data_IF_525725524789
#
_entry.id   IF_525725524789
#
_cell.length_a   1.000
_cell.length_b   1.000
_cell.length_c   1.000
_cell.angle_alpha   90.00
_cell.angle_beta   90.00
_cell.angle_gamma   90.00
#
_symmetry.space_group_name_H-M   'P 1'
#
loop_
_entity.id
_entity.type
_entity.pdbx_description
1 polymer ?
#
# COMPACT_ATOMS: atom_id res chain seq x y z
N UNK A 1 -26.14 -41.92 5.54
CA UNK A 1 -25.54 -41.07 6.13
C UNK A 1 -25.89 -39.82 6.85
N UNK A 2 -26.59 -39.42 5.20
CA UNK A 2 -27.37 -37.89 5.46
C UNK A 2 -28.01 -37.25 6.71
N UNK A 3 -28.89 -37.95 6.76
CA UNK A 3 -30.18 -37.56 7.35
C UNK A 3 -29.87 -37.35 8.68
N UNK A 4 -29.58 -38.51 9.87
CA UNK A 4 -29.11 -38.57 11.37
C UNK A 4 -28.27 -37.08 11.84
N UNK A 5 -27.13 -36.43 10.22
CA UNK A 5 -26.69 -36.07 10.93
C UNK A 5 -27.24 -34.24 10.68
N UNK A 6 -28.33 -34.34 9.68
CA UNK A 6 -28.59 -33.34 9.12
C UNK A 6 -29.80 -32.93 10.55
N UNK A 7 -30.85 -34.33 10.98
CA UNK A 7 -31.29 -34.32 12.18
C UNK A 7 -30.87 -33.78 12.99
N UNK A 8 -29.71 -34.09 13.56
CA UNK A 8 -28.78 -33.94 14.82
C UNK A 8 -28.30 -32.38 14.80
N UNK A 9 -28.29 -31.39 13.77
CA UNK A 9 -28.19 -30.28 13.63
C UNK A 9 -29.10 -29.10 13.55
N UNK A 10 -30.27 -30.11 13.51
CA UNK A 10 -31.65 -29.46 13.51
C UNK A 10 -31.71 -29.39 15.18
N UNK A 11 -31.48 -30.83 16.07
CA UNK A 11 -32.22 -30.94 17.39
C UNK A 11 -30.93 -29.39 18.21
N UNK A 12 -29.88 -29.73 17.47
CA UNK A 12 -28.41 -28.87 18.98
C UNK A 12 -29.06 -27.14 18.10
N UNK A 13 -29.57 -26.70 17.16
CA UNK A 13 -29.90 -25.47 16.26
C UNK A 13 -30.95 -24.78 17.24
N UNK A 14 -32.08 -26.10 17.53
CA UNK A 14 -33.30 -25.49 17.98
C UNK A 14 -33.36 -25.53 19.94
N UNK A 15 -32.32 -25.90 20.07
CA UNK A 15 -31.72 -26.03 21.22
C UNK A 15 -30.82 -25.09 21.71
N UNK A 16 -30.32 -24.45 21.28
CA UNK A 16 -29.29 -23.18 20.98
C UNK A 16 -29.73 -21.94 20.75
N UNK A 17 -31.52 -21.95 20.29
CA UNK A 17 -31.62 -21.23 20.14
C UNK A 17 -32.96 -20.84 20.74
N UNK A 18 -33.47 -21.83 21.50
CA UNK A 18 -34.24 -21.49 22.58
C UNK A 18 -33.42 -21.63 24.08
N UNK A 19 -32.25 -21.41 24.14
CA UNK A 19 -31.51 -20.96 25.36
C UNK A 19 -31.48 -19.51 24.60
N UNK A 20 -30.86 -19.34 23.90
CA UNK A 20 -30.20 -17.75 23.32
C UNK A 20 -31.71 -16.95 23.69
N UNK A 21 -33.09 -17.31 23.75
CA UNK A 21 -34.31 -16.85 23.53
C UNK A 21 -34.77 -16.05 25.40
N UNK A 22 -34.22 -17.63 26.18
CA UNK A 22 -34.33 -16.99 27.57
C UNK A 22 -33.42 -16.56 27.62
N UNK A 23 -32.18 -16.81 27.70
CA UNK A 23 -31.27 -16.29 28.49
C UNK A 23 -30.88 -14.37 27.34
N UNK A 24 -31.87 -13.76 26.87
CA UNK A 24 -31.83 -12.89 26.11
C UNK A 24 -30.79 -11.37 26.73
N UNK A 25 -30.30 -11.38 27.39
CA UNK A 25 -29.72 -10.67 28.35
C UNK A 25 -28.13 -10.91 28.13
N UNK A 26 -27.93 -12.25 28.28
CA UNK A 26 -26.36 -12.99 28.01
C UNK A 26 -25.86 -12.89 26.86
N UNK A 27 -26.56 -13.11 25.70
CA UNK A 27 -26.16 -13.29 24.54
C UNK A 27 -26.51 -11.40 23.95
N UNK A 28 -27.27 -10.36 24.45
CA UNK A 28 -26.72 -9.31 24.43
C UNK A 28 -25.53 -8.70 24.54
N UNK A 29 -25.38 -8.74 25.81
CA UNK A 29 -24.49 -8.72 26.46
C UNK A 29 -22.78 -9.94 25.91
N UNK A 30 -23.03 -10.85 25.46
CA UNK A 30 -21.91 -10.96 24.80
C UNK A 30 -21.92 -10.76 22.93
N UNK A 31 -23.15 -10.61 22.70
CA UNK A 31 -22.78 -9.30 21.54
C UNK A 31 -21.96 -8.00 21.46
N UNK A 32 -21.99 -7.48 22.79
CA UNK A 32 -21.49 -6.52 23.09
C UNK A 32 -19.92 -6.62 23.44
N UNK A 33 -19.59 -7.68 23.98
CA UNK A 33 -18.12 -7.97 24.39
C UNK A 33 -17.97 -8.14 23.28
N UNK A 34 -18.03 -8.88 21.93
CA UNK A 34 -17.64 -9.57 21.26
C UNK A 34 -17.53 -8.10 20.14
N UNK A 35 -18.34 -7.39 20.11
CA UNK A 35 -18.04 -5.65 19.50
C UNK A 35 -16.74 -4.76 19.93
N UNK A 36 -16.51 -4.82 21.13
CA UNK A 36 -16.08 -3.94 22.39
C UNK A 36 -14.60 -4.69 21.65
N UNK A 37 -14.54 -5.96 22.40
CA UNK A 37 -13.34 -6.93 22.21
C UNK A 37 -12.54 -7.04 20.10
N UNK A 38 -13.80 -7.09 19.26
CA UNK A 38 -12.98 -6.19 17.77
C UNK A 38 -12.65 -5.19 17.45
N UNK A 39 -12.63 -3.94 18.41
CA UNK A 39 -12.02 -2.42 18.59
C UNK A 39 -10.64 -2.59 18.43
N UNK A 40 -10.11 -3.05 19.55
CA UNK A 40 -8.78 -3.29 19.05
C UNK A 40 -7.91 -4.05 18.26
N UNK A 41 -8.62 -4.94 17.42
CA UNK A 41 -7.80 -5.82 16.38
C UNK A 41 -7.42 -4.71 15.66
N UNK A 42 -8.44 -3.56 14.89
CA UNK A 42 -8.25 -2.68 13.71
C UNK A 42 -6.84 -1.86 14.12
N UNK A 43 -6.27 -1.70 15.30
CA UNK A 43 -4.82 -1.17 15.79
C UNK A 43 -4.03 -2.28 15.21
N UNK A 44 -4.17 -3.42 15.26
CA UNK A 44 -2.93 -4.64 15.03
C UNK A 44 -3.00 -5.11 13.18
N UNK A 45 -4.22 -4.35 12.58
CA UNK A 45 -3.96 -4.57 10.63
C UNK A 45 -3.25 -4.12 10.11
N UNK A 46 -3.66 -2.81 10.70
CA UNK A 46 -3.02 -1.75 9.72
C UNK A 46 -4.53 -1.46 8.68
N UNK A 47 -4.60 0.39 8.59
CA UNK A 47 -5.28 0.55 7.33
C UNK A 47 -4.03 0.55 6.37
N UNK A 48 -4.24 0.08 5.41
CA UNK A 48 -3.33 0.04 4.36
C UNK A 48 -4.62 0.28 2.98
N UNK A 49 -4.63 1.95 2.76
CA UNK A 49 -5.54 2.28 1.84
C UNK A 49 -5.35 1.57 0.23
N UNK A 50 -4.20 1.82 0.18
CA UNK A 50 -3.88 0.72 -1.44
C UNK A 50 -2.42 -0.23 -0.49
N UNK A 51 -3.04 -1.09 -0.78
CA UNK A 51 -1.78 -2.43 -0.38
C UNK A 51 -0.61 -1.68 -1.10
N UNK A 52 0.72 -2.37 -0.90
CA UNK A 52 2.06 -2.49 -1.73
C UNK A 52 2.14 -3.70 -2.79
N UNK A 53 1.34 -2.79 -4.24
CA UNK A 53 1.54 -3.80 -5.35
C UNK A 53 2.63 -3.69 -6.18
N UNK A 54 3.54 -4.53 -6.23
CA UNK A 54 4.80 -4.67 -7.12
C UNK A 54 4.08 -4.10 -8.58
N UNK A 55 4.34 -3.15 -8.97
CA UNK A 55 4.50 -2.39 -10.05
C UNK A 55 4.47 -2.50 -11.12
N UNK A 56 5.88 -3.59 -11.11
CA UNK A 56 7.19 -3.36 -12.09
C UNK A 56 7.94 -1.65 -12.35
N UNK A 57 7.64 -1.06 -11.56
CA UNK A 57 8.40 0.42 -11.65
C UNK A 57 8.45 1.15 -10.25
N UNK A 58 9.58 1.44 -10.37
CA UNK A 58 9.78 2.78 -8.93
C UNK A 58 10.58 3.80 -9.35
N UNK A 59 10.10 4.94 -8.36
CA UNK A 59 10.42 6.00 -8.45
C UNK A 59 11.58 6.52 -7.80
N UNK A 60 12.32 7.12 -7.95
CA UNK A 60 13.22 7.91 -7.22
C UNK A 60 13.59 9.30 -7.58
N UNK A 61 12.85 9.71 -6.15
CA UNK A 61 13.14 11.44 -5.75
C UNK A 61 14.30 12.30 -5.90
N UNK A 62 15.14 12.78 -6.59
CA UNK A 62 16.64 13.86 -6.49
C UNK A 62 16.24 14.89 -5.70
N UNK A 63 16.76 15.60 -4.76
CA UNK A 63 16.57 16.89 -4.60
C UNK A 63 18.06 17.13 -3.94
N UNK A 64 18.68 18.46 -4.62
CA UNK A 64 19.83 19.20 -4.63
C UNK A 64 19.41 20.40 -3.90
N UNK A 65 20.68 21.26 -3.02
CA UNK A 65 20.78 21.76 -2.67
C UNK A 65 20.10 23.24 -3.43
N UNK A 66 19.38 24.43 -2.87
CA UNK A 66 18.62 25.02 -3.47
C UNK A 66 19.57 26.24 -4.07
N UNK A 67 19.33 26.83 -5.33
CA UNK A 67 20.60 27.56 -6.09
C UNK A 67 21.73 26.92 -6.50
N UNK A 68 21.72 25.23 -6.99
CA UNK A 68 22.46 24.29 -7.48
C UNK A 68 22.34 24.58 -8.93
N UNK A 69 23.36 24.88 -9.63
CA UNK A 69 23.58 25.24 -11.02
C UNK A 69 22.80 23.70 -12.31
N UNK A 70 21.43 23.83 -13.14
CA UNK A 70 20.85 23.44 -13.55
C UNK A 70 22.03 22.10 -14.06
N UNK A 71 23.07 22.64 -14.64
CA UNK A 71 24.33 21.66 -15.28
C UNK A 71 24.34 20.58 -14.39
N UNK A 72 24.80 21.06 -12.85
CA UNK A 72 25.06 20.53 -11.87
C UNK A 72 23.85 19.15 -11.68
N UNK A 73 23.06 19.48 -11.28
CA UNK A 73 21.87 18.55 -11.37
C UNK A 73 21.98 17.41 -12.48
N UNK A 74 21.72 18.09 -13.73
CA UNK A 74 22.21 17.06 -15.14
C UNK A 74 23.37 16.02 -14.84
N UNK A 75 24.80 16.79 -14.16
CA UNK A 75 26.30 15.57 -13.96
C UNK A 75 25.43 14.38 -13.38
N UNK A 76 24.57 15.28 -11.96
CA UNK A 76 24.43 13.98 -10.87
C UNK A 76 22.97 12.96 -11.40
N UNK A 77 22.48 13.39 -12.20
CA UNK A 77 21.37 12.85 -12.94
C UNK A 77 21.88 11.91 -13.48
N UNK A 78 23.01 12.11 -14.45
CA UNK A 78 23.77 11.04 -15.44
C UNK A 78 24.47 10.52 -15.06
N UNK A 79 25.04 10.45 -13.35
CA UNK A 79 26.02 9.37 -12.75
C UNK A 79 24.91 8.17 -12.17
N UNK A 80 23.69 9.03 -11.72
CA UNK A 80 22.73 7.60 -11.13
C UNK A 80 21.90 6.66 -12.05
N UNK A 81 21.74 7.73 -13.11
CA UNK A 81 21.41 6.64 -14.58
C UNK A 81 22.31 5.97 -14.76
N UNK A 82 23.69 5.72 -15.16
CA UNK A 82 24.62 4.63 -14.75
C UNK A 82 24.19 3.70 -14.08
N UNK A 83 24.36 4.39 -12.99
CA UNK A 83 24.10 3.31 -11.86
C UNK A 83 23.09 2.27 -11.96
N UNK A 84 22.04 2.91 -12.29
CA UNK A 84 20.66 2.25 -12.57
C UNK A 84 21.16 0.95 -13.57
N UNK A 85 21.55 1.36 -14.60
CA UNK A 85 21.98 0.63 -15.77
C UNK A 85 22.66 -0.28 -15.15
N UNK A 86 23.73 -0.12 -14.64
CA UNK A 86 24.43 -1.20 -14.20
C UNK A 86 24.26 -2.12 -13.16
N UNK A 87 23.07 -1.36 -12.00
CA UNK A 87 22.82 -2.42 -11.06
C UNK A 87 21.29 -3.25 -11.21
N UNK A 88 20.71 -2.65 -12.16
CA UNK A 88 19.10 -3.14 -12.34
C UNK A 88 19.23 -3.68 -13.63
N UNK A 89 19.51 -5.14 -13.69
CA UNK A 89 19.67 -5.88 -15.13
C UNK A 89 18.14 -6.04 -15.74
N UNK A 90 17.20 -5.73 -14.85
CA UNK A 90 15.85 -5.41 -15.21
C UNK A 90 15.37 -4.34 -15.68
N UNK A 91 16.20 -4.11 -15.78
CA UNK A 91 15.59 -2.06 -16.48
C UNK A 91 14.62 -2.37 -17.89
N UNK A 92 13.89 -1.77 -18.29
CA UNK A 92 13.41 -1.59 -19.47
C UNK A 92 13.33 -0.07 -19.78
N UNK A 93 13.06 1.07 -19.03
CA UNK A 93 13.09 2.45 -19.75
C UNK A 93 13.30 3.02 -18.51
N UNK A 94 14.15 3.78 -18.60
CA UNK A 94 14.22 5.15 -17.38
C UNK A 94 13.78 6.62 -18.06
N UNK A 95 13.07 7.05 -17.47
CA UNK A 95 12.36 8.65 -17.61
C UNK A 95 13.07 9.48 -16.60
N UNK A 96 13.82 10.38 -16.99
CA UNK A 96 13.94 11.79 -16.26
C UNK A 96 13.27 12.51 -16.22
N UNK A 97 12.40 13.50 -15.43
CA UNK A 97 11.78 14.62 -15.40
C UNK A 97 12.48 15.89 -14.53
N UNK A 98 13.11 16.53 -14.93
CA UNK A 98 13.33 17.58 -14.02
C UNK A 98 12.54 18.64 -14.32
N UNK A 99 12.56 19.16 -12.62
CA UNK A 99 11.48 20.62 -12.44
C UNK A 99 10.55 20.22 -12.81
N UNK A 100 9.57 18.89 -12.20
CA UNK A 100 8.58 18.67 -12.32
C UNK A 100 7.29 18.91 -11.00
N UNK A 101 6.38 19.67 -11.92
CA UNK A 101 5.30 19.82 -10.54
C UNK A 101 4.24 18.50 -11.40
N UNK A 102 4.12 17.66 -9.93
CA UNK A 102 3.47 16.12 -10.27
C UNK A 102 2.25 16.66 -10.45
N UNK A 103 1.33 15.61 -10.72
CA UNK A 103 -0.59 15.87 -10.69
C UNK A 103 -0.98 14.98 -9.73
N UNK A 104 -2.13 15.13 -9.11
CA UNK A 104 -2.51 13.90 -7.88
C UNK A 104 -1.79 13.94 -6.65
N UNK A 105 -1.37 13.10 -6.14
CA UNK A 105 -0.40 12.33 -4.93
C UNK A 105 0.58 12.95 -5.01
N UNK A 106 1.57 12.98 -5.95
CA UNK A 106 2.27 13.79 -6.50
C UNK A 106 2.50 15.02 -6.67
N UNK A 107 1.53 15.90 -6.63
CA UNK A 107 0.96 17.32 -6.39
C UNK A 107 1.04 17.91 -4.70
N UNK A 108 -0.07 16.83 -4.11
CA UNK A 108 0.05 17.21 -2.91
C UNK A 108 1.49 16.75 -1.66
N UNK A 109 2.44 15.87 -2.50
CA UNK A 109 3.69 15.48 -2.10
C UNK A 109 4.78 16.43 -1.98
N UNK A 110 4.59 17.33 -3.15
CA UNK A 110 5.42 18.63 -3.45
C UNK A 110 5.21 20.19 -2.56
N UNK A 111 4.27 19.72 -1.90
CA UNK A 111 3.96 21.00 -0.60
C UNK A 111 4.38 20.77 0.44
N UNK A 112 4.34 19.06 0.56
CA UNK A 112 5.44 18.79 1.94
C UNK A 112 6.99 19.02 2.23
N UNK A 113 7.32 18.34 0.72
CA UNK A 113 8.82 18.13 0.20
C UNK A 113 9.67 19.35 -0.83
N UNK A 114 9.96 19.79 -0.81
CA UNK A 114 10.38 21.12 -1.86
C UNK A 114 10.95 20.14 -2.79
N UNK A 115 10.77 19.88 -3.74
CA UNK A 115 10.89 19.01 -5.09
C UNK A 115 10.96 19.84 -6.26
N UNK A 116 10.37 21.27 -5.75
CA UNK A 116 9.98 21.70 -7.35
C UNK A 116 10.69 22.98 -7.75
N UNK A 117 11.78 22.82 -8.81
CA UNK A 117 12.67 23.52 -9.59
C UNK A 117 13.88 23.20 -10.12
N UNK A 118 14.67 23.41 -10.35
CA UNK A 118 16.07 23.40 -11.05
C UNK A 118 16.93 22.39 -10.39
N UNK A 119 16.90 22.71 -8.73
CA UNK A 119 17.55 21.34 -7.55
C UNK A 119 16.68 20.57 -7.82
N UNK A 120 15.52 20.18 -8.23
CA UNK A 120 14.80 18.72 -7.89
C UNK A 120 14.31 18.01 -9.54
N UNK A 121 14.76 16.68 -9.39
CA UNK A 121 14.37 15.94 -10.43
C UNK A 121 13.56 14.76 -9.75
N UNK A 122 13.13 14.18 -10.38
CA UNK A 122 12.16 12.62 -10.47
C UNK A 122 12.70 11.70 -11.64
N UNK A 123 13.13 10.29 -11.34
CA UNK A 123 13.41 9.22 -12.53
C UNK A 123 12.18 8.42 -12.04
N UNK A 124 11.68 7.84 -13.05
CA UNK A 124 10.89 6.71 -13.19
C UNK A 124 11.67 5.57 -14.40
N UNK A 125 11.32 4.68 -13.25
CA UNK A 125 12.05 3.36 -14.11
C UNK A 125 11.44 2.00 -14.05
N UNK A 126 10.91 2.03 -14.97
CA UNK A 126 9.91 0.68 -15.26
C UNK A 126 10.92 -0.77 -15.44
N UNK A 127 10.64 -1.39 -14.93
CA UNK A 127 10.98 -2.51 -15.16
C UNK A 127 10.62 -4.12 -15.98
N UNK A 128 11.39 -5.26 -16.46
CA UNK A 128 10.77 -6.23 -17.48
C UNK A 128 9.69 -6.65 -16.86
N UNK A 129 7.96 -6.94 -17.38
CA UNK A 129 7.48 -7.68 -16.64
C UNK A 129 7.68 -9.12 -15.89
N UNK A 130 7.11 -9.34 -14.95
CA UNK A 130 7.40 -10.48 -14.20
C UNK A 130 7.18 -11.67 -14.87
N UNK A 131 6.43 -12.03 -15.58
CA UNK A 131 6.26 -12.82 -16.89
C UNK A 131 7.28 -13.71 -17.59
N UNK A 132 8.10 -12.81 -17.87
CA UNK A 132 9.33 -12.65 -18.51
C UNK A 132 11.05 -13.00 -18.25
N UNK A 133 10.86 -12.96 -17.33
CA UNK A 133 11.55 -13.01 -16.15
C UNK A 133 12.02 -14.62 -15.70
#
# INVERSE_FOLDING_TARGET
MSQKFFDAVDDHYHKVLSWCITHKTIVVLGVILAFVASVPLMNLIGAEFIPQMDEGQFQVSLKMPVGTELKRTEQVIAQMENIIIQDVPELKTIMVRGGVEGEGWQALSSIFQDITGSHAANLEVSLVDRSRR
#
